data_IF_451230655739
#
_entry.id   IF_451230655739
#
_cell.length_a   1.000
_cell.length_b   1.000
_cell.length_c   1.000
_cell.angle_alpha   90.00
_cell.angle_beta   90.00
_cell.angle_gamma   90.00
#
_symmetry.space_group_name_H-M   'P 1'
#
loop_
_entity.id
_entity.type
_entity.pdbx_description
1 polymer ?
#
# COMPACT_ATOMS: atom_id res chain seq x y z
N UNK A 1 17.53 -35.70 2.75
CA UNK A 1 16.86 -35.92 1.40
C UNK A 1 16.23 -34.81 0.78
N UNK A 2 16.99 -34.78 -0.34
CA UNK A 2 16.56 -33.40 -1.49
C UNK A 2 14.91 -33.44 -1.72
N UNK A 3 14.25 -34.47 -1.76
CA UNK A 3 12.50 -34.11 -1.67
C UNK A 3 12.21 -33.20 -0.84
N UNK A 4 12.49 -32.88 0.30
CA UNK A 4 12.06 -32.34 2.08
C UNK A 4 12.66 -30.97 1.78
N UNK A 5 13.44 -30.60 0.79
CA UNK A 5 14.08 -29.21 0.68
C UNK A 5 13.12 -28.80 -0.64
N UNK A 6 12.73 -29.44 -1.20
CA UNK A 6 11.80 -29.00 -2.64
C UNK A 6 10.14 -28.42 -1.92
N UNK A 7 9.82 -29.23 -0.89
CA UNK A 7 8.54 -28.86 -0.41
C UNK A 7 8.42 -27.95 0.02
N UNK A 8 9.96 -27.56 0.91
CA UNK A 8 9.90 -26.51 1.46
C UNK A 8 9.87 -25.20 0.64
N UNK A 9 11.02 -24.99 -0.26
CA UNK A 9 10.97 -24.07 -1.45
C UNK A 9 9.55 -23.85 -1.85
N UNK A 10 8.80 -24.78 -2.36
CA UNK A 10 6.99 -24.69 -3.11
C UNK A 10 6.49 -23.93 -2.04
N UNK A 11 6.73 -24.49 -0.73
CA UNK A 11 5.40 -24.14 0.36
C UNK A 11 6.29 -22.43 0.56
N UNK A 12 7.63 -22.09 0.19
CA UNK A 12 7.69 -20.78 0.77
C UNK A 12 6.94 -19.01 -0.56
N UNK A 13 7.29 -19.99 -1.95
CA UNK A 13 6.92 -19.68 -2.65
C UNK A 13 5.05 -19.25 -2.96
N UNK A 14 4.55 -20.06 -2.64
CA UNK A 14 3.12 -20.36 -2.14
C UNK A 14 2.93 -19.24 -1.27
N UNK A 15 3.93 -19.04 0.15
CA UNK A 15 3.29 -18.38 1.02
C UNK A 15 3.95 -16.64 0.61
N UNK A 16 4.41 -16.65 -0.30
CA UNK A 16 4.73 -15.22 -0.55
C UNK A 16 4.14 -14.57 -1.39
N UNK A 17 3.34 -15.87 -2.17
CA UNK A 17 2.32 -15.13 -3.21
C UNK A 17 0.92 -14.14 -2.32
N UNK A 18 0.62 -15.78 -1.39
CA UNK A 18 -0.46 -14.57 -0.83
C UNK A 18 -0.30 -13.95 0.47
N UNK A 19 0.92 -12.70 0.67
CA UNK A 19 1.21 -12.30 1.50
C UNK A 19 1.60 -10.95 0.37
N UNK A 20 1.72 -10.89 -1.35
CA UNK A 20 1.63 -10.31 -2.12
C UNK A 20 0.18 -9.70 -2.75
N UNK A 21 -0.71 -11.23 -2.67
CA UNK A 21 -2.31 -10.54 -2.67
C UNK A 21 -2.93 -9.58 -1.65
N UNK A 22 -2.42 -10.28 -0.52
CA UNK A 22 -2.48 -9.55 0.78
C UNK A 22 -2.50 -7.64 0.80
N UNK A 23 -0.91 -7.50 0.66
CA UNK A 23 -0.68 -5.90 0.31
C UNK A 23 -1.52 -5.68 -0.95
N UNK A 24 -2.03 -6.20 -1.76
CA UNK A 24 -2.46 -5.60 -3.04
C UNK A 24 -3.97 -4.98 -2.63
N UNK A 25 -4.37 -6.08 -1.85
CA UNK A 25 -5.84 -5.53 -1.34
C UNK A 25 -5.99 -4.64 -0.19
N UNK A 26 -4.86 -4.37 0.72
CA UNK A 26 -4.51 -3.38 1.35
C UNK A 26 -4.53 -2.19 0.81
N UNK A 27 -4.14 -1.89 -0.01
CA UNK A 27 -3.17 -1.00 -1.09
C UNK A 27 -4.38 -0.54 -1.99
N UNK A 28 -5.33 -1.12 -2.25
CA UNK A 28 -6.55 -0.96 -2.60
C UNK A 28 -7.58 -0.40 -1.90
N UNK A 29 -7.34 -1.13 -0.88
CA UNK A 29 -8.37 -0.44 0.41
C UNK A 29 -8.19 1.22 0.85
N UNK A 30 -6.71 0.97 0.89
CA UNK A 30 -6.22 2.54 1.33
C UNK A 30 -6.29 3.19 0.15
N UNK A 31 -6.49 3.15 -0.99
CA UNK A 31 -6.48 4.29 -2.46
C UNK A 31 -8.34 4.39 -2.27
N UNK A 32 -9.02 3.39 -1.88
CA UNK A 32 -10.62 3.75 -1.85
C UNK A 32 -10.97 4.84 -0.93
N UNK A 33 -9.95 4.74 0.34
CA UNK A 33 -10.04 5.57 1.66
C UNK A 33 -9.15 7.04 1.02
N UNK A 34 -8.70 6.88 0.19
CA UNK A 34 -7.45 8.09 -0.28
C UNK A 34 -8.78 8.73 -1.19
N UNK A 35 -9.70 8.03 -1.80
CA UNK A 35 -10.68 8.65 -2.94
C UNK A 35 -11.47 9.67 -2.07
N UNK A 36 -12.02 9.16 -1.25
CA UNK A 36 -13.10 9.15 -0.04
C UNK A 36 -12.76 10.59 0.88
N UNK A 37 -11.81 10.62 1.38
CA UNK A 37 -10.95 11.96 1.72
C UNK A 37 -10.54 13.27 0.79
N UNK A 38 -10.65 12.58 -0.51
CA UNK A 38 -9.95 13.42 -1.70
C UNK A 38 -11.74 14.41 -1.90
N UNK A 39 -12.98 13.29 -1.92
CA UNK A 39 -14.34 13.94 -1.96
C UNK A 39 -14.56 14.65 -0.58
N UNK A 40 -14.29 14.18 0.15
CA UNK A 40 -14.16 15.00 1.62
C UNK A 40 -13.94 16.62 1.48
N UNK A 41 -12.91 16.68 0.70
CA UNK A 41 -11.90 18.04 0.71
C UNK A 41 -12.71 19.12 -0.39
N UNK A 42 -12.62 18.10 -1.40
CA UNK A 42 -13.58 19.03 -2.55
C UNK A 42 -14.86 19.36 -2.04
N UNK A 43 -16.14 18.90 -1.24
CA UNK A 43 -16.78 18.59 -0.97
C UNK A 43 -17.16 20.30 0.44
N UNK A 44 -15.92 20.24 1.56
CA UNK A 44 -15.50 21.15 2.43
C UNK A 44 -15.51 22.65 1.26
N UNK A 45 -14.56 22.62 0.48
CA UNK A 45 -13.92 23.71 -0.20
C UNK A 45 -15.37 24.20 -1.20
N UNK A 46 -16.38 23.63 -1.48
CA UNK A 46 -17.76 23.84 -2.08
C UNK A 46 -18.22 24.73 -0.46
N UNK A 47 -18.53 24.44 0.10
CA UNK A 47 -19.40 24.76 1.27
C UNK A 47 -18.26 26.25 1.62
N UNK A 48 -17.60 26.37 1.51
CA UNK A 48 -16.70 27.81 1.56
C UNK A 48 -17.16 28.51 0.81
N UNK A 49 -17.02 28.27 -0.76
CA UNK A 49 -17.65 29.19 -1.96
C UNK A 49 -18.95 29.52 -1.28
N UNK A 50 -19.91 28.54 -0.81
CA UNK A 50 -20.98 28.41 -0.65
C UNK A 50 -21.50 29.89 0.77
N UNK A 51 -21.03 29.64 1.52
CA UNK A 51 -20.94 30.82 2.98
C UNK A 51 -20.04 32.01 2.11
N UNK A 52 -19.07 32.11 1.37
CA UNK A 52 -18.51 33.15 0.74
C UNK A 52 -19.65 34.10 -0.07
N UNK A 53 -20.02 33.28 -0.43
CA UNK A 53 -21.86 33.65 -1.67
C UNK A 53 -22.40 34.15 -0.71
N UNK A 54 -23.03 33.75 0.86
CA UNK A 54 -23.92 34.29 1.04
C UNK A 54 -23.40 35.31 2.01
N UNK A 55 -22.20 35.23 2.25
CA UNK A 55 -21.69 36.62 3.08
C UNK A 55 -21.80 37.62 1.66
N UNK A 56 -21.34 37.60 0.87
CA UNK A 56 -21.42 38.26 -0.34
C UNK A 56 -22.87 39.26 -0.72
N UNK A 57 -23.93 38.01 -0.69
CA UNK A 57 -25.16 38.71 -0.95
C UNK A 57 -26.09 38.94 0.28
N UNK A 58 -25.55 38.40 1.92
CA UNK A 58 -26.05 39.53 2.66
C UNK A 58 -25.82 41.23 3.04
N UNK A 59 -26.86 42.00 2.79
CA UNK A 59 -26.70 42.96 2.82
C UNK A 59 -26.88 43.84 4.27
N UNK A 60 -27.31 42.90 5.12
CA UNK A 60 -27.63 43.28 6.91
C UNK A 60 -26.48 43.29 7.75
N UNK A 61 -26.06 44.28 8.58
CA UNK A 61 -24.32 44.43 9.01
C UNK A 61 -24.86 43.72 10.11
N UNK A 62 -25.73 43.27 10.79
CA UNK A 62 -25.95 42.95 11.80
C UNK A 62 -26.00 41.63 11.66
N UNK A 63 -25.65 40.56 10.71
CA UNK A 63 -25.34 39.31 10.39
C UNK A 63 -24.11 38.88 9.46
N UNK A 64 -23.31 40.16 9.17
CA UNK A 64 -22.10 40.04 8.33
C UNK A 64 -21.18 39.60 9.25
N UNK A 65 -21.10 39.54 10.55
CA UNK A 65 -19.89 39.43 11.64
C UNK A 65 -20.12 37.26 11.78
N UNK A 66 -21.53 36.84 12.06
CA UNK A 66 -22.30 35.73 12.09
C UNK A 66 -21.31 34.49 10.97
N UNK A 67 -21.75 35.54 9.48
CA UNK A 67 -21.28 34.57 8.44
C UNK A 67 -19.80 34.98 8.34
N UNK A 68 -19.29 36.13 8.58
CA UNK A 68 -17.77 35.77 8.69
C UNK A 68 -17.25 34.50 9.72
N UNK A 69 -17.66 34.66 10.57
CA UNK A 69 -17.16 33.27 11.21
C UNK A 69 -17.59 32.09 11.07
N UNK A 70 -19.07 31.74 9.96
CA UNK A 70 -19.12 30.75 9.45
C UNK A 70 -18.16 30.40 8.08
N UNK A 71 -17.57 31.10 7.43
CA UNK A 71 -16.99 30.88 6.53
C UNK A 71 -15.34 30.76 6.81
N UNK A 72 -14.86 31.43 8.43
CA UNK A 72 -13.73 30.94 8.46
C UNK A 72 -13.92 29.12 9.62
N UNK A 73 -15.11 29.36 9.90
CA UNK A 73 -14.66 27.71 10.25
C UNK A 73 -14.84 26.69 8.90
N UNK A 74 -15.55 27.36 8.20
CA UNK A 74 -15.41 26.56 6.88
C UNK A 74 -14.09 26.00 6.06
N UNK A 75 -13.42 27.17 6.40
CA UNK A 75 -11.63 26.61 5.69
C UNK A 75 -11.16 26.11 6.37
N UNK A 76 -11.42 25.94 8.23
CA UNK A 76 -10.68 25.23 9.00
C UNK A 76 -10.54 24.05 8.95
N UNK A 77 -11.96 23.45 8.07
CA UNK A 77 -12.77 22.03 8.48
C UNK A 77 -11.72 21.72 6.68
N UNK A 78 -11.75 22.49 5.45
CA UNK A 78 -11.13 22.05 4.40
C UNK A 78 -9.23 22.29 4.82
N UNK A 79 -9.06 22.72 5.63
CA UNK A 79 -7.92 22.84 6.04
C UNK A 79 -7.46 21.28 7.26
N UNK A 80 -8.13 21.24 8.12
CA UNK A 80 -8.57 19.56 9.07
C UNK A 80 -8.58 18.56 7.69
N UNK A 81 -9.45 18.47 7.06
CA UNK A 81 -9.73 17.26 5.67
C UNK A 81 -8.06 17.10 4.63
N UNK A 82 -7.55 18.53 4.27
CA UNK A 82 -6.91 18.66 3.80
C UNK A 82 -5.72 17.47 4.33
N UNK A 83 -5.08 18.12 5.40
CA UNK A 83 -4.19 17.36 6.39
C UNK A 83 -4.34 15.60 6.34
N UNK A 84 -5.50 14.90 6.38
CA UNK A 84 -5.85 13.80 6.53
C UNK A 84 -6.13 13.16 5.41
N UNK A 85 -6.25 14.21 4.03
CA UNK A 85 -6.19 13.13 3.08
C UNK A 85 -4.49 13.03 2.76
N UNK A 86 -3.74 14.17 3.01
CA UNK A 86 -2.35 14.41 2.62
C UNK A 86 -1.55 13.02 3.27
N UNK A 87 -1.75 13.00 4.95
CA UNK A 87 -1.54 11.86 5.39
C UNK A 87 -1.81 10.81 4.82
N UNK A 88 -3.11 10.48 4.32
CA UNK A 88 -3.70 9.35 3.53
C UNK A 88 -2.79 8.81 2.32
N UNK A 89 -2.58 9.91 1.35
CA UNK A 89 -1.74 9.85 0.35
C UNK A 89 -0.17 9.49 0.99
N UNK A 90 0.55 9.67 1.86
CA UNK A 90 1.68 9.65 2.49
C UNK A 90 1.73 7.29 2.80
N UNK A 91 0.55 7.38 3.49
CA UNK A 91 0.25 6.15 3.65
C UNK A 91 0.38 4.83 2.54
N UNK A 92 -0.81 5.31 1.30
CA UNK A 92 -0.79 4.81 0.56
C UNK A 92 0.60 4.92 -0.38
N UNK A 93 1.40 5.56 -0.64
CA UNK A 93 2.77 5.38 -1.24
C UNK A 93 3.54 4.86 -0.01
N UNK A 94 3.78 4.87 0.92
CA UNK A 94 4.59 3.57 1.79
C UNK A 94 4.12 2.14 1.37
N UNK A 95 2.77 2.29 1.19
CA UNK A 95 2.57 0.61 0.65
C UNK A 95 2.95 0.53 -0.84
N UNK A 96 3.22 1.00 -1.57
CA UNK A 96 3.38 0.72 -2.81
C UNK A 96 4.95 0.42 -2.69
N UNK A 97 5.80 1.28 -1.85
CA UNK A 97 7.34 1.01 -1.62
C UNK A 97 7.25 -0.27 -1.37
N UNK A 98 6.41 -0.43 -0.42
CA UNK A 98 6.41 -2.11 0.31
C UNK A 98 6.36 -2.42 -0.52
N UNK A 99 5.43 -2.94 -1.21
CA UNK A 99 5.18 -3.90 -2.39
C UNK A 99 5.97 -3.55 -3.84
N UNK A 100 6.77 -2.70 -3.68
CA UNK A 100 7.46 -2.65 -4.90
C UNK A 100 8.65 -4.09 -4.35
N UNK A 101 9.46 -3.16 -3.27
CA UNK A 101 10.34 -4.41 -2.43
C UNK A 101 10.06 -5.80 -2.15
N UNK A 102 8.92 -6.04 -1.95
CA UNK A 102 8.51 -7.29 -1.88
C UNK A 102 8.28 -8.24 -2.98
N UNK A 103 7.68 -7.22 -3.94
CA UNK A 103 7.91 -8.32 -5.67
C UNK A 103 9.24 -8.38 -6.02
N UNK A 104 10.35 -7.45 -5.56
CA UNK A 104 11.64 -7.38 -6.31
C UNK A 104 12.03 -8.67 -5.70
N UNK A 105 11.88 -8.50 -4.49
CA UNK A 105 12.68 -10.04 -3.24
C UNK A 105 11.78 -11.75 -3.85
N UNK A 106 10.74 -11.60 -4.17
CA UNK A 106 9.87 -12.53 -4.48
C UNK A 106 10.48 -13.05 -5.86
N UNK A 107 10.53 -11.97 -6.62
CA UNK A 107 10.99 -12.19 -8.28
C UNK A 107 12.45 -13.00 -8.13
N UNK A 108 13.66 -12.28 -7.15
CA UNK A 108 14.48 -13.00 -7.08
C UNK A 108 14.31 -14.34 -6.61
N UNK A 109 13.65 -14.87 -6.00
CA UNK A 109 12.95 -16.47 -4.76
C UNK A 109 12.65 -17.13 -6.33
N UNK A 110 11.81 -16.36 -7.22
CA UNK A 110 11.31 -17.18 -8.46
C UNK A 110 12.01 -17.08 -9.09
N UNK A 111 12.76 -16.83 -9.55
CA UNK A 111 13.75 -16.73 -10.92
C UNK A 111 14.53 -17.61 -10.48
N UNK A 112 15.20 -17.90 -9.60
CA UNK A 112 16.13 -18.87 -8.43
C UNK A 112 15.87 -20.24 -8.30
N UNK A 113 14.36 -20.52 -8.39
CA UNK A 113 13.79 -21.74 -8.17
C UNK A 113 12.89 -21.99 -9.19
N UNK A 114 12.65 -21.68 -10.87
CA UNK A 114 12.62 -21.65 -12.05
C UNK A 114 13.99 -22.56 -12.22
N UNK A 115 15.10 -21.88 -11.55
CA UNK A 115 15.94 -22.58 -12.41
C UNK A 115 16.33 -24.68 -11.58
N UNK A 116 15.46 -24.60 -10.80
CA UNK A 116 16.03 -25.88 -10.11
C UNK A 116 14.67 -26.47 -10.66
N UNK A 117 13.46 -26.24 -10.65
CA UNK A 117 12.23 -26.70 -10.95
C UNK A 117 12.07 -28.33 -12.25
N UNK A 118 12.80 -27.31 -13.29
CA UNK A 118 12.98 -28.64 -14.41
C UNK A 118 13.45 -29.74 -14.32
N UNK A 119 14.78 -29.72 -13.37
CA UNK A 119 15.37 -30.87 -12.90
C UNK A 119 14.79 -31.71 -11.88
N UNK A 120 14.28 -31.35 -11.31
CA UNK A 120 13.65 -31.86 -10.04
C UNK A 120 12.50 -32.91 -10.67
N UNK A 121 11.52 -32.94 -11.77
CA UNK A 121 10.81 -33.80 -12.69
C UNK A 121 12.00 -34.74 -13.15
N UNK A 122 12.90 -34.93 -13.68
CA UNK A 122 13.69 -35.81 -14.22
C UNK A 122 14.65 -36.81 -13.66
N UNK A 123 14.79 -36.18 -11.89
CA UNK A 123 15.30 -36.71 -10.80
C UNK A 123 16.62 -36.54 -11.06
N UNK A 124 16.97 -35.47 -12.22
CA UNK A 124 18.83 -35.36 -12.19
C UNK A 124 19.01 -34.22 -11.67
N UNK A 125 18.60 -33.87 -10.41
CA UNK A 125 19.32 -32.38 -9.50
C UNK A 125 21.29 -32.50 -9.13
N UNK A 126 21.39 -31.74 -9.35
CA UNK A 126 22.89 -31.35 -9.32
C UNK A 126 22.89 -31.03 -8.29
N UNK A 127 23.67 -31.31 -7.13
CA UNK A 127 23.54 -30.94 -5.89
C UNK A 127 24.09 -28.96 -5.71
N UNK A 128 24.78 -28.75 -7.12
CA UNK A 128 24.61 -27.15 -6.94
C UNK A 128 23.72 -26.45 -7.63
N UNK A 129 22.84 -27.03 -8.41
CA UNK A 129 20.98 -26.59 -8.50
C UNK A 129 20.27 -26.25 -7.14
N UNK A 130 20.96 -27.50 -6.66
CA UNK A 130 19.80 -27.61 -5.27
C UNK A 130 19.81 -26.57 -4.32
N UNK A 131 21.24 -26.53 -4.37
CA UNK A 131 22.15 -25.31 -3.77
C UNK A 131 21.73 -23.79 -4.18
N UNK A 132 21.15 -23.44 -4.91
CA UNK A 132 21.07 -22.23 -5.80
C UNK A 132 19.21 -22.26 -5.04
N UNK A 133 18.60 -22.93 -5.53
CA UNK A 133 17.07 -23.10 -4.70
C UNK A 133 17.00 -22.75 -2.90
N UNK A 134 17.68 -23.20 -2.37
CA UNK A 134 17.73 -23.11 -0.81
C UNK A 134 18.38 -22.00 -0.30
N UNK A 135 19.35 -21.44 -1.25
CA UNK A 135 20.18 -20.22 -0.79
C UNK A 135 19.16 -19.30 -1.36
N UNK A 136 18.50 -19.33 -2.56
CA UNK A 136 17.08 -18.21 -2.48
C UNK A 136 16.07 -18.22 -1.56
N UNK A 137 15.24 -19.60 -1.30
CA UNK A 137 14.78 -19.65 -0.18
C UNK A 137 14.87 -18.97 1.08
N UNK A 138 15.99 -19.32 1.78
CA UNK A 138 16.71 -19.12 2.93
C UNK A 138 16.49 -17.14 3.15
N UNK A 139 17.09 -16.14 1.88
CA UNK A 139 17.11 -15.41 1.34
C UNK A 139 15.81 -14.91 1.48
N UNK A 140 14.71 -15.28 1.12
CA UNK A 140 13.73 -14.44 0.55
C UNK A 140 12.79 -14.81 2.51
N UNK A 141 13.36 -16.09 2.80
CA UNK A 141 12.71 -16.29 4.36
C UNK A 141 13.16 -15.11 5.29
N UNK A 142 14.73 -14.44 5.13
CA UNK A 142 14.72 -13.59 6.10
C UNK A 142 14.57 -12.41 5.39
N UNK A 143 14.52 -12.21 4.13
CA UNK A 143 13.55 -10.90 3.86
C UNK A 143 12.34 -10.47 4.27
N UNK A 144 11.89 -11.85 4.64
CA UNK A 144 9.66 -11.99 5.01
C UNK A 144 10.42 -11.46 6.59
N UNK A 145 11.21 -12.13 7.26
CA UNK A 145 11.67 -11.55 8.70
C UNK A 145 11.57 -10.69 9.16
N UNK A 146 12.95 -9.95 8.25
CA UNK A 146 13.35 -8.81 8.51
C UNK A 146 12.19 -7.49 8.08
N UNK A 147 11.40 -7.64 7.03
CA UNK A 147 9.72 -7.13 6.54
C UNK A 147 9.22 -7.23 7.58
N UNK A 148 8.62 -8.44 7.87
CA UNK A 148 7.60 -8.09 9.45
C UNK A 148 8.08 -7.51 10.64
N UNK A 149 9.85 -7.27 10.72
CA UNK A 149 9.83 -6.65 11.81
C UNK A 149 9.91 -4.95 11.86
N UNK A 150 9.49 -4.24 10.52
CA UNK A 150 9.59 -2.96 10.37
C UNK A 150 7.96 -2.58 10.63
#
# INVERSE_FOLDING_TARGET
KPRVCLYEVIATARDGLLRRTKLSSDIRKEEGHRRDLNHAVKDANVNVKCKQQLAFNNQDPAQQDAIANDVENAKEEVITKQLEADAQKERVSSLYLERDDFNNALSRMLDATSIVMPFVNLGEIDDDMLQVGITAQSTFMQFCEDWERR
#
